data_IF_291422050723
#
_entry.id   IF_291422050723
#
_cell.length_a   1.000
_cell.length_b   1.000
_cell.length_c   1.000
_cell.angle_alpha   90.00
_cell.angle_beta   90.00
_cell.angle_gamma   90.00
#
_symmetry.space_group_name_H-M   'P 1'
#
loop_
_entity.id
_entity.type
_entity.pdbx_description
1 polymer ?
#
# COMPACT_ATOMS: atom_id res chain seq x y z
N UNK A 1 -17.25 16.23 0.46
CA UNK A 1 -17.14 16.85 -0.70
C UNK A 1 -18.35 15.49 -1.17
N UNK A 2 -17.83 14.50 -1.68
CA UNK A 2 -18.49 13.37 -1.83
C UNK A 2 -19.40 12.48 -0.92
N UNK A 3 -18.66 12.57 0.32
CA UNK A 3 -18.74 11.29 1.15
C UNK A 3 -18.93 9.92 0.96
N UNK A 4 -18.13 10.11 -0.09
CA UNK A 4 -17.62 8.29 -0.20
C UNK A 4 -16.08 8.14 -0.80
N UNK A 5 -15.73 6.88 -0.49
CA UNK A 5 -14.09 6.84 -0.35
C UNK A 5 -14.27 6.50 -2.15
N UNK A 6 -12.82 7.10 -1.99
CA UNK A 6 -12.21 7.12 -3.94
C UNK A 6 -12.44 5.83 -4.67
N UNK A 7 -12.63 4.50 -3.97
CA UNK A 7 -12.50 3.61 -4.33
C UNK A 7 -14.09 2.73 -4.40
N UNK A 8 -14.83 3.91 -4.35
CA UNK A 8 -16.46 3.66 -4.81
C UNK A 8 -16.65 4.20 -6.49
N UNK A 9 -17.13 3.61 -7.27
CA UNK A 9 -17.23 4.22 -8.76
C UNK A 9 -17.54 5.65 -9.09
N UNK A 10 -18.15 6.28 -7.65
CA UNK A 10 -18.24 7.89 -8.39
C UNK A 10 -17.18 8.39 -7.42
N UNK A 11 -16.17 7.90 -6.29
CA UNK A 11 -15.23 8.66 -5.98
C UNK A 11 -13.83 8.33 -6.84
N UNK A 12 -13.97 6.95 -7.60
CA UNK A 12 -12.96 6.84 -8.87
C UNK A 12 -12.72 7.72 -9.94
N UNK A 13 -14.19 8.12 -10.39
CA UNK A 13 -14.76 8.80 -11.51
C UNK A 13 -14.06 10.58 -10.86
N UNK A 14 -14.37 10.77 -10.06
CA UNK A 14 -14.19 11.94 -9.65
C UNK A 14 -12.29 12.43 -9.22
N UNK A 15 -11.71 11.05 -8.76
CA UNK A 15 -10.47 11.33 -8.46
C UNK A 15 -9.40 11.40 -9.50
N UNK A 16 -10.07 10.69 -10.75
CA UNK A 16 -9.63 10.16 -12.45
C UNK A 16 -9.71 11.92 -12.67
N UNK A 17 -10.91 12.41 -12.97
CA UNK A 17 -11.14 13.88 -13.49
C UNK A 17 -9.90 14.95 -12.67
N UNK A 18 -10.15 14.76 -11.53
CA UNK A 18 -8.88 15.56 -11.20
C UNK A 18 -7.36 15.32 -11.66
N UNK A 19 -7.35 13.81 -11.43
CA UNK A 19 -5.76 13.91 -12.07
C UNK A 19 -5.27 14.19 -13.60
N UNK A 20 -6.60 13.70 -14.43
CA UNK A 20 -6.65 14.51 -15.85
C UNK A 20 -6.45 15.72 -15.83
N UNK A 21 -7.18 16.73 -15.00
CA UNK A 21 -6.70 18.23 -14.59
C UNK A 21 -5.45 18.73 -14.62
N UNK A 22 -4.80 18.22 -13.16
CA UNK A 22 -3.42 18.23 -12.99
C UNK A 22 -2.40 17.78 -14.21
N UNK A 23 -2.99 16.53 -15.32
CA UNK A 23 -2.39 16.46 -16.39
C UNK A 23 -2.19 17.63 -17.17
N UNK A 24 -3.55 18.25 -17.86
CA UNK A 24 -3.69 18.99 -18.35
C UNK A 24 -2.97 20.73 -18.58
N UNK A 25 -2.89 20.91 -16.53
CA UNK A 25 -1.86 21.63 -16.48
C UNK A 25 -0.82 21.98 -16.46
N UNK A 26 0.15 20.38 -16.35
CA UNK A 26 1.63 20.52 -16.61
C UNK A 26 1.34 20.02 -18.33
N UNK A 27 0.74 20.08 -19.33
CA UNK A 27 0.85 20.06 -20.32
C UNK A 27 0.46 22.00 -20.70
N UNK A 28 -0.11 22.60 -20.45
CA UNK A 28 -0.14 23.85 -20.66
C UNK A 28 1.21 24.79 -20.39
N UNK A 29 1.84 24.21 -19.05
CA UNK A 29 3.13 24.65 -18.66
C UNK A 29 4.36 24.63 -19.30
N UNK A 30 4.49 23.09 -20.09
CA UNK A 30 5.37 22.58 -20.98
C UNK A 30 5.17 23.29 -22.00
N UNK A 31 4.13 23.86 -22.93
CA UNK A 31 3.66 24.64 -24.06
C UNK A 31 4.23 25.70 -23.49
N UNK A 32 3.86 26.53 -22.68
CA UNK A 32 4.01 27.91 -22.20
C UNK A 32 5.77 28.52 -22.30
N UNK A 33 6.24 27.14 -21.15
CA UNK A 33 7.92 27.25 -20.65
C UNK A 33 8.80 26.66 -20.99
N UNK A 34 8.54 25.54 -22.65
CA UNK A 34 9.34 24.91 -23.00
C UNK A 34 10.06 23.68 -21.62
N UNK A 35 9.71 23.59 -21.15
CA UNK A 35 10.17 22.93 -19.69
C UNK A 35 9.52 21.86 -19.39
N UNK A 36 9.57 20.04 -19.12
CA UNK A 36 9.10 18.86 -18.78
C UNK A 36 8.43 19.10 -17.59
N UNK A 37 7.06 19.40 -17.47
CA UNK A 37 6.14 18.73 -16.16
C UNK A 37 5.95 17.51 -16.48
N UNK A 38 5.56 16.62 -15.20
CA UNK A 38 4.92 15.71 -15.32
C UNK A 38 4.19 15.54 -13.89
N UNK A 39 2.83 14.57 -13.94
CA UNK A 39 2.31 14.16 -12.88
C UNK A 39 2.90 12.83 -11.82
N UNK A 40 3.17 13.04 -10.79
CA UNK A 40 3.68 11.87 -10.01
C UNK A 40 3.30 11.25 -9.05
N UNK A 41 2.74 10.00 -8.75
CA UNK A 41 2.07 9.68 -7.73
C UNK A 41 3.37 8.62 -6.63
N UNK A 42 3.89 10.29 -6.08
CA UNK A 42 5.06 10.03 -5.27
C UNK A 42 4.97 9.07 -4.02
N UNK A 43 5.55 8.42 -3.05
CA UNK A 43 5.62 7.65 -2.23
C UNK A 43 5.83 8.21 -1.25
N UNK A 44 5.03 8.83 -0.17
CA UNK A 44 5.11 9.59 0.96
C UNK A 44 5.32 9.61 2.22
N UNK A 45 6.39 9.20 2.63
CA UNK A 45 6.98 8.34 4.14
C UNK A 45 6.78 9.22 5.16
N UNK A 46 7.42 10.18 5.47
CA UNK A 46 6.96 11.12 6.76
C UNK A 46 5.55 11.69 6.75
N UNK A 47 4.95 12.05 5.44
CA UNK A 47 4.24 13.36 5.06
C UNK A 47 3.00 12.64 5.95
N UNK A 48 2.41 11.46 5.29
CA UNK A 48 1.34 10.72 5.57
C UNK A 48 0.99 11.04 7.04
N UNK A 49 1.54 10.66 7.98
CA UNK A 49 1.82 11.02 9.45
C UNK A 49 1.87 12.29 9.57
N UNK A 50 2.68 13.45 9.27
CA UNK A 50 2.18 14.61 9.38
C UNK A 50 0.80 14.99 8.78
N UNK A 51 0.70 14.73 8.28
CA UNK A 51 -0.66 15.53 7.13
C UNK A 51 -1.93 14.97 8.57
N UNK A 52 -2.05 13.45 8.66
CA UNK A 52 -2.72 12.96 9.56
C UNK A 52 -2.65 13.68 11.21
N UNK A 53 -1.85 13.90 11.42
CA UNK A 53 -1.73 14.94 12.79
C UNK A 53 -2.42 16.42 12.49
N UNK A 54 -2.00 17.14 11.78
CA UNK A 54 -2.64 18.35 11.03
C UNK A 54 -4.10 18.72 10.78
N UNK A 55 -4.57 16.99 10.26
CA UNK A 55 -5.67 17.33 10.00
C UNK A 55 -6.80 16.87 11.33
N UNK A 56 -6.30 16.19 12.20
CA UNK A 56 -6.55 16.11 13.73
C UNK A 56 -6.77 17.30 14.21
N UNK A 57 -5.78 17.81 14.61
CA UNK A 57 -5.84 19.50 14.90
C UNK A 57 -7.03 20.50 14.32
N UNK A 58 -6.97 20.28 13.43
CA UNK A 58 -7.69 21.41 12.65
C UNK A 58 -9.13 20.83 12.65
N UNK A 59 -9.75 19.56 12.50
CA UNK A 59 -10.92 18.96 12.54
C UNK A 59 -11.26 18.53 13.46
N UNK A 60 -10.28 17.69 14.52
CA UNK A 60 -10.59 16.68 15.28
C UNK A 60 -10.56 15.56 15.12
N UNK A 61 -10.97 14.61 16.08
CA UNK A 61 -11.22 13.00 15.58
C UNK A 61 -12.25 12.70 14.92
N UNK A 62 -12.39 12.57 13.46
CA UNK A 62 -13.65 11.88 13.11
C UNK A 62 -13.52 10.85 12.36
N UNK A 63 -14.56 9.64 12.84
CA UNK A 63 -14.54 8.37 12.63
C UNK A 63 -14.42 7.99 11.03
N UNK A 64 -13.67 7.37 10.37
CA UNK A 64 -13.23 6.80 9.13
C UNK A 64 -12.76 7.63 8.09
N UNK A 65 -12.03 9.09 8.81
CA UNK A 65 -11.79 9.99 8.12
C UNK A 65 -10.85 10.42 8.45
N UNK A 66 -10.41 11.11 10.02
CA UNK A 66 -9.08 11.25 10.46
C UNK A 66 -8.82 10.74 11.74
N UNK A 67 -9.51 9.43 11.72
CA UNK A 67 -9.35 8.49 13.37
C UNK A 67 -7.88 7.93 12.97
N UNK A 68 -7.12 7.67 12.32
CA UNK A 68 -5.41 7.27 12.06
C UNK A 68 -4.60 8.16 12.05
N UNK A 69 -3.60 7.63 12.21
CA UNK A 69 -2.41 8.07 12.28
C UNK A 69 -1.37 8.35 10.92
N UNK A 70 -2.28 7.67 10.00
CA UNK A 70 -1.71 8.31 8.70
C UNK A 70 -3.45 8.44 7.61
N UNK A 71 -2.55 8.86 6.16
CA UNK A 71 -3.77 8.80 5.64
C UNK A 71 -3.19 8.07 4.40
N UNK A 72 -4.26 7.56 3.51
CA UNK A 72 -3.73 7.15 2.13
C UNK A 72 -2.55 7.84 1.26
N UNK A 73 -1.57 6.92 0.74
CA UNK A 73 -0.66 7.73 -0.07
C UNK A 73 -1.24 7.32 -1.59
N UNK A 74 -1.23 8.59 -1.83
CA UNK A 74 -1.22 9.04 -3.64
C UNK A 74 -2.92 8.29 -3.61
N UNK A 75 -3.13 7.53 -4.52
CA UNK A 75 -4.47 7.10 -5.69
C UNK A 75 -4.58 5.56 -4.96
N UNK A 76 -3.71 4.94 -3.64
CA UNK A 76 -3.61 3.63 -3.50
C UNK A 76 -5.24 3.48 -2.72
N UNK A 77 -5.36 2.32 -2.99
CA UNK A 77 -6.63 1.74 -2.41
C UNK A 77 -6.04 1.76 -0.84
N UNK A 78 -7.28 1.66 0.23
CA UNK A 78 -7.04 2.30 1.22
C UNK A 78 -6.19 0.35 1.87
N UNK A 79 -4.95 0.63 3.10
CA UNK A 79 -4.18 -0.51 3.28
C UNK A 79 -5.22 -1.62 3.84
N UNK A 80 -6.07 -1.22 4.47
CA UNK A 80 -7.58 -1.68 5.27
C UNK A 80 -8.43 -2.36 3.97
N UNK A 81 -8.73 -1.36 3.28
CA UNK A 81 -9.52 -2.22 2.54
C UNK A 81 -9.71 -3.38 1.88
N UNK A 82 -10.50 -4.68 2.41
CA UNK A 82 -10.43 -5.90 1.85
C UNK A 82 -11.56 -6.20 0.34
N UNK A 83 -9.73 -6.24 -0.73
CA UNK A 83 -9.75 -6.39 -1.44
C UNK A 83 -9.06 -7.22 -2.15
N UNK A 84 -9.32 -8.17 -3.67
CA UNK A 84 -8.28 -9.07 -3.98
C UNK A 84 -7.14 -8.09 -5.06
N UNK A 85 -5.64 -8.74 -5.10
CA UNK A 85 -5.04 -8.32 -5.79
C UNK A 85 -4.87 -7.61 -7.09
N UNK A 86 -5.98 -8.41 -7.71
CA UNK A 86 -6.28 -8.27 -9.49
C UNK A 86 -6.78 -6.93 -9.42
N UNK A 87 -8.21 -6.63 -8.57
CA UNK A 87 -9.14 -5.38 -8.90
C UNK A 87 -8.49 -4.35 -8.22
N UNK A 88 -7.49 -4.33 -7.18
CA UNK A 88 -6.66 -3.54 -6.79
C UNK A 88 -5.77 -3.21 -7.70
N UNK A 89 -5.43 -4.04 -8.43
CA UNK A 89 -4.32 -3.34 -9.59
C UNK A 89 -4.89 -2.96 -10.74
N UNK A 90 -6.06 -3.00 -11.11
CA UNK A 90 -6.86 -2.92 -12.08
C UNK A 90 -7.19 -1.02 -11.72
N UNK A 91 -7.60 -1.16 -10.66
CA UNK A 91 -8.21 -0.04 -10.12
C UNK A 91 -6.79 1.23 -10.31
N UNK A 92 -5.83 0.93 -9.23
CA UNK A 92 -4.62 1.85 -9.76
C UNK A 92 -4.16 1.97 -11.15
N UNK A 93 -4.00 0.85 -11.90
CA UNK A 93 -3.54 0.92 -13.16
C UNK A 93 -4.21 2.23 -14.24
N UNK A 94 -5.21 2.43 -13.64
CA UNK A 94 -6.12 3.91 -14.44
C UNK A 94 -4.78 4.88 -13.87
N UNK A 95 -5.06 4.77 -12.60
CA UNK A 95 -3.98 6.40 -12.15
C UNK A 95 -3.29 6.02 -12.34
N UNK A 96 -2.17 5.16 -12.64
CA UNK A 96 -0.88 4.79 -13.15
C UNK A 96 -0.64 5.81 -14.60
N UNK A 97 -1.69 5.40 -15.18
CA UNK A 97 -1.70 6.25 -16.76
C UNK A 97 -1.57 7.34 -16.71
N UNK A 98 -1.99 7.99 -15.40
CA UNK A 98 -2.24 9.84 -15.35
C UNK A 98 -1.36 9.98 -14.47
N UNK A 99 -0.33 9.36 -14.34
CA UNK A 99 1.00 9.28 -13.54
C UNK A 99 2.69 9.31 -14.47
N UNK A 100 2.92 10.07 -15.29
CA UNK A 100 3.80 9.83 -16.21
C UNK A 100 5.15 10.06 -15.82
N UNK A 101 5.30 11.01 -14.70
CA UNK A 101 6.34 11.52 -13.59
C UNK A 101 6.81 9.63 -13.19
N UNK A 102 5.83 9.12 -12.98
CA UNK A 102 6.06 7.67 -12.33
C UNK A 102 5.44 7.59 -10.79
N UNK A 103 4.75 5.99 -10.75
CA UNK A 103 3.37 5.77 -9.70
C UNK A 103 4.37 4.29 -9.44
N UNK A 104 4.17 3.54 -8.40
CA UNK A 104 4.26 2.22 -8.25
C UNK A 104 2.69 1.76 -7.42
N UNK A 105 2.37 0.60 -7.44
CA UNK A 105 1.36 -0.02 -6.69
C UNK A 105 2.55 -1.25 -5.97
N UNK A 106 1.71 -1.58 -4.71
CA UNK A 106 1.85 -2.44 -3.34
C UNK A 106 0.87 -3.64 -3.83
N UNK A 107 1.32 -5.01 -3.76
CA UNK A 107 0.42 -6.08 -3.67
C UNK A 107 0.99 -7.06 -2.20
N UNK A 108 0.16 -6.57 -0.85
CA UNK A 108 0.56 -7.69 0.11
C UNK A 108 0.00 -9.18 -0.35
N UNK A 109 1.11 -9.95 -0.19
CA UNK A 109 0.81 -11.46 -0.24
C UNK A 109 1.54 -12.28 0.82
N UNK A 110 0.74 -13.52 1.00
CA UNK A 110 1.22 -14.51 1.45
C UNK A 110 2.64 -14.62 1.62
N UNK A 111 3.32 -15.77 2.40
CA UNK A 111 4.49 -16.21 1.38
C UNK A 111 3.72 -17.70 0.55
N UNK A 112 4.08 -17.33 -0.34
CA UNK A 112 3.95 -17.71 -2.12
C UNK A 112 4.85 -18.98 -2.37
N UNK A 113 6.13 -19.33 -1.30
CA UNK A 113 7.31 -20.07 -2.12
C UNK A 113 6.65 -21.08 -2.68
N UNK A 114 5.48 -22.12 -2.32
CA UNK A 114 4.82 -23.29 -2.41
C UNK A 114 3.90 -23.55 -3.90
N UNK A 115 3.60 -21.74 -3.81
CA UNK A 115 2.33 -21.32 -4.98
C UNK A 115 3.34 -20.37 -6.17
N UNK A 116 4.02 -21.20 -6.75
CA UNK A 116 4.63 -20.42 -8.08
C UNK A 116 3.53 -20.19 -9.04
N UNK A 117 2.23 -20.79 -9.25
CA UNK A 117 1.34 -20.48 -10.65
C UNK A 117 0.80 -18.89 -10.22
N UNK A 118 0.83 -18.77 -8.53
CA UNK A 118 -0.26 -17.83 -8.34
C UNK A 118 0.62 -16.28 -8.74
N UNK A 119 1.92 -16.15 -7.82
CA UNK A 119 3.42 -15.55 -8.51
C UNK A 119 2.96 -15.15 -10.14
N UNK A 120 3.27 -16.21 -10.91
CA UNK A 120 3.48 -16.05 -12.71
C UNK A 120 1.85 -14.88 -13.29
N UNK A 121 1.12 -15.49 -12.14
CA UNK A 121 -0.31 -15.30 -12.54
C UNK A 121 -0.85 -13.52 -12.62
N UNK A 122 0.13 -13.42 -10.93
CA UNK A 122 0.05 -12.07 -10.76
C UNK A 122 1.20 -10.79 -11.58
N UNK A 123 2.34 -11.62 -11.74
CA UNK A 123 3.19 -10.98 -13.02
C UNK A 123 2.64 -10.58 -13.99
N UNK A 124 2.22 -11.48 -14.55
CA UNK A 124 1.60 -11.80 -15.83
C UNK A 124 0.76 -10.46 -16.23
N UNK A 125 -0.21 -10.36 -15.19
CA UNK A 125 -1.36 -8.86 -14.98
C UNK A 125 -0.29 -8.04 -14.87
N UNK A 126 0.27 -7.97 -13.89
CA UNK A 126 1.24 -6.62 -13.86
C UNK A 126 1.81 -6.19 -15.19
N UNK A 127 2.42 -6.99 -15.97
CA UNK A 127 3.06 -6.64 -16.88
C UNK A 127 2.16 -6.58 -17.81
N UNK A 128 0.52 -7.27 -18.30
CA UNK A 128 -0.49 -6.35 -19.23
C UNK A 128 -1.06 -5.01 -18.70
N UNK A 129 -1.10 -4.84 -17.57
CA UNK A 129 -2.22 -3.58 -17.05
C UNK A 129 -1.57 -2.67 -16.17
N UNK A 130 -0.23 -2.46 -15.59
CA UNK A 130 0.47 -1.73 -14.38
C UNK A 130 2.35 -1.68 -15.09
N UNK A 131 2.22 -0.08 -14.77
CA UNK A 131 3.85 0.31 -15.43
C UNK A 131 4.58 -0.18 -14.48
N UNK A 132 4.47 -0.26 -13.00
CA UNK A 132 5.22 -0.53 -12.20
C UNK A 132 4.80 -1.05 -10.57
N UNK A 133 4.59 -2.55 -10.59
CA UNK A 133 4.16 -2.88 -8.99
C UNK A 133 5.50 -3.76 -8.63
N UNK A 134 5.21 -3.82 -6.80
CA UNK A 134 5.57 -4.98 -5.73
C UNK A 134 5.25 -5.64 -5.33
N UNK A 135 5.37 -6.61 -4.90
CA UNK A 135 4.67 -8.36 -4.43
C UNK A 135 5.65 -8.01 -2.86
N UNK A 136 4.80 -7.21 -1.40
CA UNK A 136 5.68 -7.64 -0.38
C UNK A 136 4.62 -8.62 0.19
N UNK A 137 5.49 -9.51 0.79
CA UNK A 137 5.37 -11.07 1.63
C UNK A 137 5.95 -10.39 3.18
N UNK A 138 5.46 -11.10 4.09
CA UNK A 138 5.69 -10.91 5.17
C UNK A 138 6.75 -12.38 5.77
N UNK A 139 8.01 -12.73 5.06
CA UNK A 139 8.84 -13.77 5.33
C UNK A 139 9.72 -13.25 6.46
N UNK A 140 9.35 -12.97 7.90
CA UNK A 140 10.59 -12.50 8.90
C UNK A 140 10.92 -13.87 9.64
N UNK A 141 11.80 -13.86 10.21
CA UNK A 141 12.83 -15.08 11.35
C UNK A 141 12.90 -14.61 12.02
N UNK A 142 12.73 -15.64 13.20
CA UNK A 142 13.13 -15.16 14.80
C UNK A 142 14.54 -16.25 14.77
N UNK A 143 15.26 -15.72 15.24
CA UNK A 143 16.76 -16.49 15.66
C UNK A 143 16.52 -17.13 17.38
N UNK A 144 15.92 -16.12 17.92
CA UNK A 144 15.71 -17.04 19.61
C UNK A 144 14.98 -18.69 19.34
N UNK A 145 14.21 -18.51 18.40
CA UNK A 145 13.15 -19.84 18.56
C UNK A 145 13.04 -20.49 17.66
N UNK A 146 13.63 -19.94 16.06
CA UNK A 146 13.51 -20.92 14.51
C UNK A 146 12.26 -20.33 14.09
N UNK A 147 11.41 -19.73 14.60
CA UNK A 147 10.32 -19.60 14.23
C UNK A 147 10.05 -18.86 12.87
N UNK A 148 9.39 -19.34 11.59
CA UNK A 148 9.85 -18.84 10.15
C UNK A 148 8.58 -18.43 10.03
N UNK A 149 7.78 -16.48 9.45
CA UNK A 149 6.81 -16.67 9.35
C UNK A 149 6.56 -15.23 10.03
N UNK A 150 5.29 -14.65 9.81
CA UNK A 150 5.12 -13.08 10.32
C UNK A 150 5.26 -12.85 11.73
N UNK A 151 6.69 -11.96 11.83
CA UNK A 151 6.90 -11.24 13.47
C UNK A 151 5.59 -9.90 12.95
N UNK A 152 5.05 -10.20 14.59
CA UNK A 152 4.05 -9.43 14.86
C UNK A 152 4.22 -7.50 14.90
N UNK A 153 3.46 -6.73 15.02
CA UNK A 153 3.38 -5.52 15.65
C UNK A 153 2.17 -5.21 16.83
N UNK A 154 2.90 -5.67 17.81
CA UNK A 154 1.72 -5.56 19.17
C UNK A 154 2.16 -3.75 19.78
N UNK A 155 1.41 -3.53 20.35
CA UNK A 155 1.32 -2.53 21.20
C UNK A 155 1.37 -2.55 22.65
N UNK A 156 2.89 -2.00 23.32
CA UNK A 156 2.64 -2.21 24.88
C UNK A 156 2.07 -1.31 25.27
N UNK A 157 1.66 -1.23 27.17
CA UNK A 157 0.97 -1.00 28.20
C UNK A 157 0.74 0.68 27.99
N UNK A 158 2.41 1.22 27.28
CA UNK A 158 2.59 2.56 27.06
C UNK A 158 2.17 3.28 25.67
N UNK A 159 1.58 2.03 24.66
CA UNK A 159 0.93 2.70 23.49
C UNK A 159 2.27 2.54 22.94
N UNK A 160 3.80 2.27 22.65
CA UNK A 160 4.51 1.51 21.99
C UNK A 160 4.11 0.90 20.64
N UNK A 161 4.56 0.92 19.91
CA UNK A 161 4.88 0.08 18.57
C UNK A 161 6.03 -1.19 18.79
N UNK A 162 5.83 -1.96 18.92
CA UNK A 162 7.64 -3.26 19.11
C UNK A 162 7.04 -4.55 18.10
N UNK A 163 8.31 -4.97 17.35
CA UNK A 163 7.92 -6.19 17.06
C UNK A 163 7.78 -7.37 17.96
N UNK A 164 7.25 -8.27 18.26
CA UNK A 164 6.91 -9.30 18.38
C UNK A 164 6.79 -10.99 18.23
N UNK A 165 7.60 -11.87 18.36
CA UNK A 165 7.52 -12.96 18.07
C UNK A 165 6.26 -13.74 18.42
N UNK A 166 5.37 -14.04 17.20
CA UNK A 166 3.77 -15.07 17.79
C UNK A 166 4.59 -16.43 18.48
N UNK A 167 5.55 -16.72 17.99
CA UNK A 167 5.75 -18.05 18.68
C UNK A 167 6.04 -17.92 20.40
N UNK A 168 7.16 -17.44 20.59
CA UNK A 168 8.28 -17.30 21.82
C UNK A 168 7.95 -16.39 22.97
N UNK A 169 7.52 -14.61 22.19
CA UNK A 169 7.22 -13.63 22.58
C UNK A 169 8.80 -12.66 22.30
N UNK A 170 9.61 -13.19 21.96
CA UNK A 170 11.31 -12.33 21.73
C UNK A 170 10.45 -10.98 21.19
N UNK A 171 11.25 -9.51 21.74
CA UNK A 171 11.19 -8.24 21.38
C UNK A 171 12.42 -7.84 20.91
N UNK A 172 13.58 -8.57 20.99
CA UNK A 172 14.91 -8.44 20.96
C UNK A 172 15.16 -8.28 19.59
N UNK A 173 15.31 -7.07 19.50
CA UNK A 173 14.84 -6.62 17.89
C UNK A 173 16.65 -7.53 16.48
N UNK A 174 17.72 -7.15 17.87
CA UNK A 174 18.55 -7.57 17.17
C UNK A 174 18.55 -9.54 16.67
N UNK A 175 17.13 -10.27 17.53
CA UNK A 175 17.32 -11.64 17.35
C UNK A 175 16.15 -11.63 16.34
N UNK A 176 15.55 -10.70 15.69
CA UNK A 176 14.37 -10.21 15.11
C UNK A 176 14.35 -10.09 13.51
N UNK A 177 14.59 -10.92 12.51
CA UNK A 177 15.08 -10.74 11.27
C UNK A 177 13.65 -10.33 10.75
N UNK A 178 13.24 -8.79 10.45
CA UNK A 178 11.94 -7.97 9.91
C UNK A 178 12.41 -7.21 8.83
N UNK A 179 11.83 -7.44 7.63
CA UNK A 179 11.89 -6.54 6.91
C UNK A 179 10.02 -6.04 6.10
N UNK A 180 9.91 -5.04 5.77
CA UNK A 180 8.88 -4.36 5.73
C UNK A 180 8.96 -3.13 4.73
N UNK A 181 8.20 -3.59 3.77
CA UNK A 181 7.95 -2.58 2.42
C UNK A 181 7.59 -0.94 2.85
N UNK A 182 8.34 -0.02 3.65
CA UNK A 182 7.98 0.95 3.33
C UNK A 182 6.69 2.17 2.12
N UNK A 183 6.99 3.02 1.76
CA UNK A 183 6.34 3.51 -0.01
C UNK A 183 7.83 3.52 -0.91
N UNK A 184 8.85 3.84 -0.21
CA UNK A 184 9.64 4.26 -1.25
C UNK A 184 10.95 3.14 -0.78
N UNK A 185 11.39 2.41 0.61
CA UNK A 185 12.28 1.69 0.73
C UNK A 185 11.46 0.84 1.78
N UNK A 186 12.46 -0.74 1.50
CA UNK A 186 12.70 -2.30 2.37
C UNK A 186 13.29 -1.07 3.74
N UNK A 187 12.51 -1.73 5.08
CA UNK A 187 13.37 -1.36 6.15
C UNK A 187 12.62 -2.32 7.50
N UNK A 188 14.06 -2.47 8.03
CA UNK A 188 13.80 -3.12 9.55
C UNK A 188 13.41 -2.45 10.96
N UNK A 189 13.17 -1.66 10.49
CA UNK A 189 12.91 -0.55 11.85
C UNK A 189 11.72 0.50 11.56
N UNK A 190 11.06 0.57 12.81
CA UNK A 190 10.11 1.60 12.98
C UNK A 190 10.95 3.63 12.98
N UNK A 191 9.55 3.69 11.94
CA UNK A 191 10.36 4.85 11.61
C UNK A 191 9.28 6.37 12.47
N UNK A 192 7.79 6.23 12.58
CA UNK A 192 7.12 7.12 13.22
C UNK A 192 5.76 6.64 13.55
N UNK A 193 4.96 6.77 14.71
CA UNK A 193 3.60 5.98 14.79
C UNK A 193 3.11 5.57 13.80
N UNK A 194 2.88 6.71 13.04
CA UNK A 194 1.42 6.58 11.71
C UNK A 194 2.11 5.44 10.78
N UNK A 195 3.20 5.22 10.11
CA UNK A 195 3.96 4.69 9.42
C UNK A 195 4.08 3.00 10.14
N UNK A 196 4.24 2.60 11.23
CA UNK A 196 4.22 1.60 12.14
C UNK A 196 3.17 0.94 12.19
N UNK A 197 1.72 2.04 12.37
CA UNK A 197 0.40 1.61 12.16
C UNK A 197 0.08 1.02 11.05
N UNK A 198 0.00 1.87 9.90
CA UNK A 198 0.12 1.86 8.86
C UNK A 198 0.96 -0.01 8.06
N UNK A 199 1.71 0.10 8.57
CA UNK A 199 2.29 -1.44 8.34
C UNK A 199 1.33 -2.19 9.05
N UNK A 200 1.18 -2.15 10.51
CA UNK A 200 0.52 -3.03 10.74
C UNK A 200 -1.10 -3.46 10.71
N UNK A 201 -1.61 -2.17 9.99
CA UNK A 201 -2.93 -2.16 9.44
C UNK A 201 -3.23 -3.03 8.48
N UNK A 202 -2.18 -3.58 7.69
CA UNK A 202 -1.80 -4.14 6.14
C UNK A 202 -2.47 -4.91 5.94
N UNK A 203 -3.88 -5.46 4.87
CA UNK A 203 -4.27 -6.50 5.06
C UNK A 203 -4.04 -7.73 3.87
N UNK A 204 -3.91 -8.43 3.46
CA UNK A 204 -3.61 -9.41 2.62
C UNK A 204 -4.70 -9.34 0.86
N UNK A 205 -3.86 -8.89 -0.01
CA UNK A 205 -4.47 -9.11 -1.23
C UNK A 205 -4.80 -10.15 -2.09
N UNK A 206 -4.07 -11.39 -1.53
CA UNK A 206 -4.34 -12.62 -1.99
C UNK A 206 -4.47 -14.00 -0.80
N UNK A 207 -5.00 -15.05 -1.23
CA UNK A 207 -5.43 -15.77 0.16
C UNK A 207 -4.86 -16.78 -0.46
N UNK A 208 -4.59 -18.41 0.12
CA UNK A 208 -4.40 -19.82 -0.37
C UNK A 208 -5.62 -20.39 -1.18
N UNK A 209 -7.18 -19.69 -1.03
CA UNK A 209 -7.98 -20.70 -1.19
C UNK A 209 -8.45 -19.54 -2.62
N UNK A 210 -8.11 -18.10 -2.29
CA UNK A 210 -8.63 -17.25 -3.69
C UNK A 210 -8.31 -17.18 -5.41
N UNK A 211 -6.84 -18.44 -5.62
CA UNK A 211 -6.27 -18.58 -6.08
C UNK A 211 -7.00 -19.17 -7.35
N UNK A 212 -7.67 -20.40 -7.10
CA UNK A 212 -8.71 -21.15 -8.08
C UNK A 212 -9.72 -20.05 -8.61
N UNK A 213 -10.42 -19.69 -8.16
CA UNK A 213 -10.86 -18.41 -8.55
C UNK A 213 -10.59 -17.27 -9.73
N UNK A 214 -9.10 -16.55 -9.31
CA UNK A 214 -8.90 -15.93 -10.08
C UNK A 214 -8.20 -16.50 -11.63
N UNK A 215 -7.87 -17.30 -11.35
CA UNK A 215 -7.44 -18.00 -12.85
C UNK A 215 -8.50 -18.48 -13.48
N UNK A 216 -9.20 -18.47 -13.45
CA UNK A 216 -10.82 -19.19 -13.63
C UNK A 216 -10.81 -17.42 -14.49
N UNK A 217 -11.42 -16.59 -13.54
CA UNK A 217 -11.77 -15.16 -14.51
C UNK A 217 -10.30 -14.72 -15.44
N UNK A 218 -9.87 -14.84 -15.35
CA UNK A 218 -8.02 -14.39 -16.63
C UNK A 218 -8.49 -14.63 -17.57
N UNK A 219 -8.76 -16.39 -17.14
CA UNK A 219 -9.39 -17.31 -18.59
C UNK A 219 -10.50 -16.83 -19.42
N UNK A 220 -11.59 -15.98 -19.08
CA UNK A 220 -12.55 -15.56 -19.09
C UNK A 220 -12.53 -14.20 -20.20
N UNK A 221 -11.48 -13.50 -20.19
CA UNK A 221 -11.35 -12.23 -21.10
C UNK A 221 -9.65 -12.68 -22.14
#
# INVERSE_FOLDING_TARGET
>A
MLGKTHTSPEGQKFALEVMQKLNDKCNEWKAAENISYSVYGTPMESTTYKFAKCLQKRFGVIPGVTDKNYITNSYHVHVTEHIDAFSKLKFEAEFQKLSPGGAISYVEVPNLQNNIEAVLSVMKFIYDNIVYAELNTKSDYCEHCGYDGEIKIVTEPNGKLVWECPNCGCRDQEQLFVARRTCGYIGTQFWNQGRTQEIRDRVLHMSNSTFQEASELAHQN
#
